data_IF_219420056443
#
_entry.id   IF_219420056443
#
_cell.length_a   1.000
_cell.length_b   1.000
_cell.length_c   1.000
_cell.angle_alpha   90.00
_cell.angle_beta   90.00
_cell.angle_gamma   90.00
#
_symmetry.space_group_name_H-M   'P 1'
#
loop_
_entity.id
_entity.type
_entity.pdbx_description
1 polymer ?
#
# COMPACT_ATOMS: atom_id res chain seq x y z
N UNK A 1 6.46 8.16 18.71
CA UNK A 1 6.15 8.80 18.07
C UNK A 1 5.40 7.57 17.33
N UNK A 2 4.36 7.68 16.84
CA UNK A 2 3.69 6.61 16.47
C UNK A 2 4.20 6.22 14.76
N UNK A 3 4.73 5.04 14.60
CA UNK A 3 5.25 4.37 13.70
C UNK A 3 4.47 4.83 12.15
N UNK A 4 4.63 5.42 11.15
CA UNK A 4 3.84 5.60 10.08
C UNK A 4 4.85 4.80 8.05
N UNK A 5 3.90 4.19 8.21
CA UNK A 5 3.94 3.04 6.52
C UNK A 5 3.52 4.47 5.34
N UNK A 6 4.61 3.77 4.67
CA UNK A 6 4.00 4.81 3.04
C UNK A 6 3.77 3.50 1.90
N UNK A 7 2.63 3.29 1.61
CA UNK A 7 2.53 2.73 -0.10
C UNK A 7 2.49 3.76 -1.12
N UNK A 8 3.64 3.62 -1.69
CA UNK A 8 3.06 4.28 -3.45
C UNK A 8 2.81 3.15 -4.10
N UNK A 9 1.60 3.25 -4.52
CA UNK A 9 1.16 2.90 -5.96
C UNK A 9 1.19 3.56 -7.31
N UNK A 10 1.06 2.51 -8.28
CA UNK A 10 1.03 2.99 -9.60
C UNK A 10 -0.44 2.44 -10.18
N UNK A 11 -1.31 3.19 -10.45
CA UNK A 11 -2.74 2.99 -11.04
C UNK A 11 -2.58 2.85 -12.50
N UNK A 12 -3.20 1.96 -13.24
CA UNK A 12 -3.31 1.85 -14.52
C UNK A 12 -4.85 2.03 -14.83
N UNK A 13 -4.93 3.31 -15.57
CA UNK A 13 -6.19 4.25 -15.82
C UNK A 13 -5.74 3.58 -17.70
N UNK A 14 -6.91 3.76 -18.24
CA UNK A 14 -6.92 2.82 -19.63
C UNK A 14 -5.45 3.58 -20.87
N UNK A 15 -5.33 4.97 -20.24
CA UNK A 15 -3.52 5.38 -21.40
C UNK A 15 -3.17 6.15 -20.20
N UNK A 16 -3.47 6.39 -19.38
CA UNK A 16 -2.13 6.81 -18.48
C UNK A 16 -1.84 6.12 -16.83
N UNK A 17 -0.88 6.15 -16.03
CA UNK A 17 -0.18 5.87 -15.17
C UNK A 17 -0.35 6.70 -13.90
N UNK A 18 -1.31 6.64 -13.05
CA UNK A 18 -1.67 7.58 -11.97
C UNK A 18 -0.17 6.98 -10.97
N UNK A 19 0.05 7.76 -10.37
CA UNK A 19 1.24 7.83 -9.28
C UNK A 19 0.28 8.30 -7.58
N UNK A 20 0.67 7.36 -6.55
CA UNK A 20 -0.56 7.78 -5.47
C UNK A 20 0.46 7.88 -4.16
N UNK A 21 0.65 8.27 -3.56
CA UNK A 21 1.15 8.00 -2.09
C UNK A 21 0.18 7.62 -0.95
N UNK A 22 -0.07 6.80 -0.85
CA UNK A 22 -1.37 6.81 0.52
C UNK A 22 -0.24 6.21 1.90
N UNK A 23 -0.59 7.43 2.99
CA UNK A 23 -0.02 7.07 4.73
C UNK A 23 -0.83 6.25 5.39
N UNK A 24 0.14 5.23 5.84
CA UNK A 24 -0.89 4.73 7.11
C UNK A 24 0.02 5.22 8.47
N UNK A 25 -0.69 5.41 9.52
CA UNK A 25 0.12 5.55 10.85
C UNK A 25 -0.79 4.62 11.79
N UNK A 26 0.51 3.92 12.28
CA UNK A 26 -0.12 2.74 13.69
C UNK A 26 -0.92 3.85 14.36
N UNK A 27 -2.00 3.14 15.11
CA UNK A 27 -2.85 3.88 16.46
C UNK A 27 -2.83 3.21 17.70
N UNK A 28 -2.21 2.23 17.37
CA UNK A 28 -2.49 1.48 18.58
C UNK A 28 -1.17 0.30 19.04
N UNK A 29 -0.83 -0.53 18.25
CA UNK A 29 0.03 -1.78 18.44
C UNK A 29 0.81 -1.36 16.43
N UNK A 30 2.68 -1.05 17.14
CA UNK A 30 3.32 -1.26 16.58
C UNK A 30 3.14 -2.13 15.43
N UNK A 31 3.69 -3.33 16.05
CA UNK A 31 3.91 -4.47 15.09
C UNK A 31 2.60 -5.08 14.37
N UNK A 32 1.29 -4.99 14.83
CA UNK A 32 -0.01 -5.38 14.46
C UNK A 32 0.29 -4.50 13.49
N UNK A 33 0.62 -3.03 13.30
CA UNK A 33 0.18 -2.25 12.59
C UNK A 33 1.14 -2.77 11.27
N UNK A 34 2.42 -3.11 11.49
CA UNK A 34 3.95 -3.77 10.57
C UNK A 34 3.21 -4.71 9.62
N UNK A 35 2.55 -5.80 10.51
CA UNK A 35 2.28 -7.59 9.74
C UNK A 35 0.76 -6.78 8.86
N UNK A 36 -0.33 -6.54 9.06
CA UNK A 36 -1.18 -5.88 8.78
C UNK A 36 -1.29 -5.18 7.46
N UNK A 37 -0.04 -4.27 7.05
CA UNK A 37 0.49 -3.25 6.53
C UNK A 37 1.04 -4.33 5.21
N UNK A 38 1.99 -5.28 5.51
CA UNK A 38 2.70 -6.37 4.67
C UNK A 38 1.95 -7.18 4.16
N UNK A 39 0.56 -7.49 4.89
CA UNK A 39 -0.25 -8.48 4.77
C UNK A 39 -1.32 -7.96 3.68
N UNK A 40 -1.34 -6.51 3.33
CA UNK A 40 -2.19 -5.87 2.92
C UNK A 40 -1.81 -5.37 1.57
N UNK A 41 -0.27 -5.02 1.49
CA UNK A 41 0.99 -5.46 0.24
C UNK A 41 0.54 -6.28 -0.65
N UNK A 42 1.02 -7.66 -0.06
CA UNK A 42 0.78 -8.47 -0.67
C UNK A 42 -0.68 -8.97 -1.34
N UNK A 43 -1.61 -9.01 -0.95
CA UNK A 43 -2.87 -8.85 -1.19
C UNK A 43 -3.34 -8.14 -2.64
N UNK A 44 -3.00 -7.08 -2.16
CA UNK A 44 -2.96 -6.19 -3.01
C UNK A 44 -2.44 -5.86 -4.33
N UNK A 45 -1.35 -6.19 -4.47
CA UNK A 45 -0.47 -6.95 -5.62
C UNK A 45 -0.79 -8.38 -6.16
N UNK A 46 -1.07 -9.34 -5.49
CA UNK A 46 -1.74 -10.16 -6.10
C UNK A 46 -2.64 -9.98 -6.84
N UNK A 47 -3.75 -9.72 -6.11
CA UNK A 47 -5.36 -9.12 -6.65
C UNK A 47 -5.45 -8.40 -7.58
N UNK A 48 -4.36 -7.28 -7.74
CA UNK A 48 -4.85 -6.22 -8.85
C UNK A 48 -3.39 -5.42 -9.71
N UNK A 49 -2.32 -7.20 -9.49
CA UNK A 49 -0.99 -6.36 -10.83
C UNK A 49 -1.70 -5.98 -11.82
N UNK A 50 -2.52 -6.61 -12.49
CA UNK A 50 -2.75 -6.07 -13.89
C UNK A 50 -3.15 -4.65 -13.87
N UNK A 51 -3.54 -4.00 -13.11
CA UNK A 51 -4.21 -2.48 -13.09
C UNK A 51 -3.14 -1.81 -12.10
N UNK A 52 -2.90 -2.32 -11.20
CA UNK A 52 -1.92 -1.66 -9.98
C UNK A 52 -1.01 -2.16 -9.63
N UNK A 53 0.32 -1.35 -9.60
CA UNK A 53 1.32 -1.62 -9.32
C UNK A 53 2.21 -1.36 -8.16
N UNK A 54 2.60 -2.16 -6.72
CA UNK A 54 3.20 -1.39 -5.76
C UNK A 54 4.57 -0.99 -5.89
N UNK A 55 5.14 -0.20 -5.51
CA UNK A 55 6.40 0.44 -5.77
C UNK A 55 7.17 0.86 -4.12
#
# INVERSE_FOLDING_TARGET
MPKTFTLKIKLKFPFYWYSFKIKFQSLFNEELAEDTFWWFMRDFEEKNSKYIKVI
#
